data_IF_655618506978
#
_entry.id   IF_655618506978
#
_cell.length_a   1.000
_cell.length_b   1.000
_cell.length_c   1.000
_cell.angle_alpha   90.00
_cell.angle_beta   90.00
_cell.angle_gamma   90.00
#
_symmetry.space_group_name_H-M   'P 1'
#
loop_
_entity.id
_entity.type
_entity.pdbx_description
1 polymer ?
#
# COMPACT_ATOMS: atom_id res chain seq x y z
N UNK A 1 15.23 0.53 30.00
CA UNK A 1 15.69 0.85 28.97
C UNK A 1 13.92 0.10 28.21
N UNK A 2 13.38 1.03 27.57
CA UNK A 2 11.89 0.66 26.69
C UNK A 2 12.65 0.66 25.51
N UNK A 3 12.28 -0.57 25.34
CA UNK A 3 12.57 -1.03 24.07
C UNK A 3 12.17 -0.37 22.75
N UNK A 4 12.93 0.50 22.09
CA UNK A 4 12.27 1.01 20.24
C UNK A 4 11.34 -0.29 20.11
N UNK A 5 10.48 -0.45 19.86
CA UNK A 5 9.88 -1.37 18.66
C UNK A 5 9.65 -0.16 17.71
N UNK A 6 10.67 0.71 16.97
CA UNK A 6 10.39 1.15 16.03
C UNK A 6 10.64 0.46 14.93
N UNK A 7 9.07 -0.08 14.71
CA UNK A 7 8.62 -0.56 13.28
C UNK A 7 9.60 -0.81 12.12
N UNK A 8 9.43 -1.94 11.98
CA UNK A 8 9.97 -2.56 10.74
C UNK A 8 9.12 -2.10 9.45
N UNK A 9 8.44 -1.07 9.67
CA UNK A 9 8.02 -0.29 8.52
C UNK A 9 8.52 1.10 7.88
N UNK A 10 8.91 1.36 7.11
CA UNK A 10 9.77 2.39 6.16
C UNK A 10 8.66 3.15 5.09
N UNK A 11 8.05 4.61 5.62
CA UNK A 11 7.80 5.38 4.56
C UNK A 11 8.54 5.44 3.37
N UNK A 12 7.82 5.29 2.33
CA UNK A 12 8.62 5.37 0.66
C UNK A 12 7.79 6.76 -0.21
N UNK A 13 8.28 7.00 -0.56
CA UNK A 13 8.02 8.10 -1.47
C UNK A 13 6.92 7.39 -2.51
N UNK A 14 6.09 8.58 -3.37
CA UNK A 14 4.92 7.65 -3.57
C UNK A 14 5.24 7.29 -5.15
N UNK A 15 6.53 7.86 -5.59
CA UNK A 15 6.87 7.75 -7.26
C UNK A 15 8.23 6.00 -7.19
N UNK A 16 8.00 5.77 -6.18
CA UNK A 16 8.83 4.68 -5.42
C UNK A 16 8.02 3.03 -6.26
N UNK A 17 9.34 2.42 -6.95
CA UNK A 17 8.20 0.65 -7.43
C UNK A 17 7.66 0.73 -6.42
N UNK A 18 6.09 0.03 -6.76
CA UNK A 18 5.48 -0.72 -5.85
C UNK A 18 5.82 -2.14 -6.02
N UNK A 19 5.82 -2.72 -4.71
CA UNK A 19 6.13 -4.37 -4.83
C UNK A 19 4.80 -5.10 -3.79
N UNK A 20 4.65 -6.26 -3.87
CA UNK A 20 3.59 -7.15 -3.42
C UNK A 20 3.79 -7.16 -1.81
N UNK A 21 2.90 -7.15 -1.16
CA UNK A 21 2.92 -6.75 -0.01
C UNK A 21 3.15 -5.21 0.79
N UNK A 22 3.18 -4.30 -0.27
CA UNK A 22 3.61 -2.85 0.58
C UNK A 22 1.80 -2.28 0.91
N UNK A 23 2.47 -1.58 1.84
CA UNK A 23 0.88 -1.18 2.50
C UNK A 23 0.71 0.22 2.15
N UNK A 24 -0.49 0.51 1.51
CA UNK A 24 -1.21 1.90 1.27
C UNK A 24 -2.00 2.50 1.87
N UNK A 25 -2.10 3.49 2.33
CA UNK A 25 -3.02 4.60 2.10
C UNK A 25 -4.03 5.33 0.87
N UNK A 26 -5.33 5.04 1.25
CA UNK A 26 -5.75 5.62 -0.14
C UNK A 26 -6.52 6.78 0.21
N UNK A 27 -6.80 7.87 -0.77
CA UNK A 27 -8.15 8.62 0.04
C UNK A 27 -9.73 9.00 0.06
N UNK A 28 -10.37 9.59 0.61
CA UNK A 28 -11.79 9.37 0.47
C UNK A 28 -12.33 8.35 -0.28
N UNK A 29 -13.22 7.15 0.92
CA UNK A 29 -12.33 7.68 1.96
C UNK A 29 -11.53 7.08 2.32
N UNK A 30 -10.14 7.28 3.19
CA UNK A 30 -9.40 7.18 3.97
C UNK A 30 -9.17 5.47 4.58
N UNK A 31 -8.26 4.60 3.93
CA UNK A 31 -8.75 3.30 3.94
C UNK A 31 -6.93 2.45 3.39
N UNK A 32 -6.66 1.68 4.60
CA UNK A 32 -5.24 1.18 4.47
C UNK A 32 -5.50 -0.26 3.92
N UNK A 33 -4.00 -0.45 3.19
CA UNK A 33 -4.26 -2.02 2.49
C UNK A 33 -3.25 -2.96 2.23
N UNK A 34 -2.89 -4.01 1.34
CA UNK A 34 -1.73 -4.32 1.16
C UNK A 34 -2.32 -4.59 -0.65
N UNK A 35 -0.49 -4.14 -1.30
CA UNK A 35 -0.77 -4.61 -2.29
C UNK A 35 -0.43 -6.02 -2.90
N UNK A 36 -1.83 -6.26 -3.85
CA UNK A 36 -1.70 -7.79 -4.45
C UNK A 36 -1.46 -7.92 -5.23
N UNK A 37 -1.16 -7.33 -6.04
CA UNK A 37 -1.26 -7.47 -7.45
C UNK A 37 -0.80 -6.01 -8.85
N UNK A 38 -1.18 -5.94 -9.93
CA UNK A 38 -0.48 -4.77 -10.72
C UNK A 38 -1.58 -4.96 -11.67
N UNK A 39 -2.25 -3.76 -12.32
CA UNK A 39 -2.56 -3.76 -13.77
C UNK A 39 -2.09 -3.32 -15.07
N UNK A 40 -2.35 -3.43 -16.05
CA UNK A 40 -1.13 -3.13 -17.08
C UNK A 40 -0.24 -3.00 -16.90
N UNK A 41 1.00 -2.62 -18.56
CA UNK A 41 2.57 -2.87 -19.02
C UNK A 41 2.81 -2.18 -18.36
N UNK A 42 2.45 -0.98 -17.81
CA UNK A 42 2.89 0.29 -16.69
C UNK A 42 2.80 0.23 -15.65
N UNK A 43 2.37 -1.11 -14.95
CA UNK A 43 1.60 -0.76 -13.25
C UNK A 43 1.10 0.38 -12.69
N UNK A 44 0.63 1.24 -13.71
CA UNK A 44 -0.22 2.19 -13.25
C UNK A 44 -1.21 2.30 -12.43
N UNK A 45 -1.81 0.78 -12.37
CA UNK A 45 -3.24 -0.04 -11.64
C UNK A 45 -2.65 -0.61 -10.56
N UNK A 46 -2.60 -0.60 -9.30
CA UNK A 46 -2.46 -1.92 -8.23
C UNK A 46 -3.61 -2.27 -7.87
N UNK A 47 -3.26 -3.78 -7.36
CA UNK A 47 -4.54 -4.55 -6.95
C UNK A 47 -4.39 -4.36 -5.04
N UNK A 48 -5.30 -3.88 -4.69
CA UNK A 48 -4.81 -3.50 -2.94
C UNK A 48 -6.51 -4.82 -2.02
N UNK A 49 -5.72 -5.26 -0.98
CA UNK A 49 -6.79 -5.97 -0.34
C UNK A 49 -6.88 -4.94 0.91
N UNK A 50 -8.27 -4.22 1.18
CA UNK A 50 -8.07 -3.37 1.79
C UNK A 50 -8.40 -4.11 3.64
N UNK A 51 -7.65 -3.75 4.86
CA UNK A 51 -7.45 -4.61 6.23
C UNK A 51 -8.98 -4.47 6.58
N UNK A 52 -9.93 -3.23 5.95
CA UNK A 52 -11.53 -3.28 6.81
C UNK A 52 -12.64 -4.10 5.70
N UNK A 53 -12.15 -5.40 4.69
CA UNK A 53 -12.39 -5.93 3.93
C UNK A 53 -11.99 -6.97 3.56
N UNK A 54 -11.26 -8.01 4.37
CA UNK A 54 -10.54 -9.02 4.31
C UNK A 54 -11.48 -10.00 3.17
N UNK A 55 -10.70 -10.25 2.29
CA UNK A 55 -11.46 -10.93 1.08
C UNK A 55 -11.91 -10.68 -0.33
N UNK A 56 -12.44 -9.02 0.01
CA UNK A 56 -12.42 -8.58 -1.61
C UNK A 56 -11.20 -7.82 -1.89
N UNK A 57 -10.68 -7.80 -3.36
CA UNK A 57 -9.44 -6.97 -3.63
C UNK A 57 -10.28 -5.79 -4.82
N UNK A 58 -9.80 -4.93 -4.77
CA UNK A 58 -10.18 -3.20 -5.18
C UNK A 58 -8.71 -2.67 -6.48
N UNK A 59 -9.01 -2.52 -7.62
CA UNK A 59 -8.10 -1.81 -8.07
C UNK A 59 -8.19 -0.20 -8.16
N UNK A 60 -6.81 0.06 -7.93
CA UNK A 60 -6.10 1.62 -7.17
C UNK A 60 -5.80 2.45 -8.36
N UNK A 61 -5.72 3.40 -8.46
CA UNK A 61 -4.33 3.98 -9.30
C UNK A 61 -3.70 4.60 -8.78
N UNK A 62 -2.51 4.31 -8.70
CA UNK A 62 -1.08 5.17 -7.97
C UNK A 62 -1.64 6.11 -7.61
N UNK A 63 -1.89 7.48 -8.84
CA UNK A 63 -2.04 8.77 -8.29
C UNK A 63 -3.31 9.12 -6.96
N UNK A 64 -3.73 8.13 -6.49
CA UNK A 64 -4.98 7.85 -5.85
C UNK A 64 -4.40 7.54 -4.52
N UNK A 65 -3.07 7.01 -4.02
CA UNK A 65 -2.23 6.74 -3.14
C UNK A 65 -1.60 7.71 -2.43
N UNK A 66 -2.00 7.74 -1.43
CA UNK A 66 -1.43 9.03 -0.35
C UNK A 66 -0.25 8.83 0.09
N UNK A 67 -0.02 7.72 0.87
CA UNK A 67 0.77 6.84 1.53
C UNK A 67 1.87 5.43 1.10
N UNK A 68 2.63 5.55 1.08
CA UNK A 68 3.24 4.09 0.83
C UNK A 68 4.27 3.58 1.74
N UNK A 69 4.18 2.76 2.34
CA UNK A 69 4.87 1.69 2.98
C UNK A 69 5.11 0.56 3.33
N UNK A 70 6.59 0.13 3.31
CA UNK A 70 7.31 -1.88 3.00
C UNK A 70 8.18 -2.09 4.40
N UNK A 71 8.23 -2.94 4.68
CA UNK A 71 8.28 -4.01 5.58
C UNK A 71 10.48 -3.63 5.40
N UNK A 72 10.92 -3.67 5.87
CA UNK A 72 12.71 -3.36 6.15
C UNK A 72 12.60 -4.70 5.92
#
# INVERSE_FOLDING_TARGET
MTTDHDSDWSSLALNSPYKYGDRITTGNPQRQGVVMGFIGKKKETIIVQFDHKPGQSISVKKVDVLELTRKR
#
